data_IF_424466077735
#
_entry.id   IF_424466077735
#
_cell.length_a   1.000
_cell.length_b   1.000
_cell.length_c   1.000
_cell.angle_alpha   90.00
_cell.angle_beta   90.00
_cell.angle_gamma   90.00
#
_symmetry.space_group_name_H-M   'P 1'
#
loop_
_entity.id
_entity.type
_entity.pdbx_description
1 polymer ?
#
# COMPACT_ATOMS: atom_id res chain seq x y z
N UNK A 1 25.14 9.84 13.67
CA UNK A 1 23.63 9.59 13.87
C UNK A 1 23.04 8.89 12.58
N UNK A 2 23.28 7.19 12.66
CA UNK A 2 23.12 6.55 11.72
C UNK A 2 22.12 5.86 11.75
N UNK A 3 21.91 5.80 13.34
CA UNK A 3 20.47 4.97 13.77
C UNK A 3 19.22 5.63 13.68
N UNK A 4 19.23 6.98 13.24
CA UNK A 4 17.86 7.67 13.50
C UNK A 4 18.03 7.42 11.94
N UNK A 5 18.36 7.60 10.87
CA UNK A 5 18.19 7.37 9.44
C UNK A 5 17.45 6.20 9.38
N UNK A 6 17.90 4.61 9.63
CA UNK A 6 18.03 3.43 9.54
C UNK A 6 16.15 3.49 10.07
N UNK A 7 16.16 3.60 11.66
CA UNK A 7 14.58 3.66 12.43
C UNK A 7 13.74 4.24 11.12
N UNK A 8 14.13 5.91 10.76
CA UNK A 8 12.84 6.26 10.43
C UNK A 8 12.45 5.42 8.91
N UNK A 9 13.53 4.76 8.11
CA UNK A 9 13.27 4.17 6.92
C UNK A 9 12.58 2.58 7.52
N UNK A 10 12.55 2.20 8.37
CA UNK A 10 12.05 1.08 9.15
C UNK A 10 10.32 1.41 9.50
N UNK A 11 10.12 2.42 9.86
CA UNK A 11 9.16 3.02 10.39
C UNK A 11 8.23 3.63 9.08
N UNK A 12 8.86 4.11 8.32
CA UNK A 12 8.25 4.63 6.91
C UNK A 12 8.00 3.24 5.98
N UNK A 13 8.57 1.96 6.27
CA UNK A 13 7.97 1.00 5.65
C UNK A 13 6.93 0.67 6.08
N UNK A 14 7.13 -0.11 7.83
CA UNK A 14 6.02 -0.08 8.54
C UNK A 14 4.62 0.37 7.82
N UNK A 15 4.65 1.94 8.25
CA UNK A 15 3.37 2.67 7.82
C UNK A 15 3.02 2.54 6.22
N UNK A 16 3.33 2.20 5.35
CA UNK A 16 3.58 2.03 3.83
C UNK A 16 3.01 0.63 4.27
N UNK A 17 3.30 -0.52 4.39
CA UNK A 17 2.60 -1.89 4.33
C UNK A 17 1.40 -1.69 4.77
N UNK A 18 1.43 -0.72 6.01
CA UNK A 18 -0.30 -0.74 6.56
C UNK A 18 -1.26 0.04 5.97
N UNK A 19 -0.83 0.83 5.33
CA UNK A 19 -1.56 1.62 3.77
C UNK A 19 -1.75 0.72 3.38
N UNK A 20 -1.22 0.03 2.46
CA UNK A 20 -1.36 -1.46 1.64
C UNK A 20 -2.55 -1.98 1.90
N UNK A 21 -2.36 -2.65 3.66
CA UNK A 21 -3.31 -3.50 3.76
C UNK A 21 -4.68 -2.72 3.90
N UNK A 22 -4.50 -1.09 4.05
CA UNK A 22 -6.16 -0.46 3.78
C UNK A 22 -6.62 -0.87 2.54
N UNK A 23 -5.69 -0.13 1.74
CA UNK A 23 -6.54 -0.40 0.15
C UNK A 23 -6.85 -1.58 -0.08
N UNK A 24 -6.20 -2.72 0.38
CA UNK A 24 -6.04 -4.56 -0.22
C UNK A 24 -7.61 -4.69 1.06
N UNK A 25 -8.33 -3.67 1.86
CA UNK A 25 -9.39 -4.19 2.87
C UNK A 25 -10.07 -3.21 2.07
N UNK A 26 -10.14 -2.34 1.35
CA UNK A 26 -11.13 -1.52 0.77
C UNK A 26 -11.52 -2.09 -0.30
N UNK A 27 -10.66 -2.36 -1.20
CA UNK A 27 -11.09 -3.28 -2.47
C UNK A 27 -11.94 -4.81 -2.24
N UNK A 28 -11.27 -5.61 -0.88
CA UNK A 28 -12.40 -6.51 -0.55
C UNK A 28 -13.54 -6.34 -0.02
N UNK A 29 -13.29 -5.28 0.45
CA UNK A 29 -14.86 -4.84 0.77
C UNK A 29 -15.93 -4.04 -0.05
N UNK A 30 -14.97 -3.49 -1.42
CA UNK A 30 -16.03 -3.25 -2.64
C UNK A 30 -16.40 -4.96 -3.38
N UNK A 31 -15.69 -5.14 -3.56
CA UNK A 31 -15.97 -6.85 -3.93
C UNK A 31 -17.09 -7.30 -3.01
N UNK A 32 -16.93 -7.85 -1.57
CA UNK A 32 -17.96 -8.13 -1.04
C UNK A 32 -19.08 -7.56 -1.29
N UNK A 33 -19.36 -5.95 -1.41
CA UNK A 33 -20.88 -5.27 -1.91
C UNK A 33 -21.13 -5.53 -3.24
N UNK A 34 -20.07 -5.66 -4.33
CA UNK A 34 -20.58 -5.87 -5.32
C UNK A 34 -21.12 -7.50 -5.57
N UNK A 35 -20.90 -8.12 -5.08
CA UNK A 35 -21.26 -9.96 -4.30
C UNK A 35 -22.54 -9.47 -3.99
N UNK A 36 -22.99 -8.77 -3.24
CA UNK A 36 -24.31 -8.40 -2.81
C UNK A 36 -25.32 -7.66 -3.38
N UNK A 37 -24.61 -7.34 -4.20
CA UNK A 37 -25.50 -6.54 -5.18
C UNK A 37 -26.15 -5.19 -4.85
N UNK A 38 -25.27 -4.85 -3.59
CA UNK A 38 -25.22 -3.48 -3.28
C UNK A 38 -24.28 -2.11 -3.78
N UNK A 39 -23.86 -2.94 -4.38
CA UNK A 39 -22.46 -2.00 -5.65
C UNK A 39 -22.60 -2.38 -7.16
N UNK A 40 -22.64 -1.40 -7.76
CA UNK A 40 -22.64 -1.65 -9.73
C UNK A 40 -21.26 -1.97 -9.76
N UNK A 41 -20.97 -2.82 -10.86
CA UNK A 41 -20.15 -3.27 -11.82
C UNK A 41 -18.88 -1.71 -11.80
N UNK A 42 -19.72 -0.76 -12.97
CA UNK A 42 -18.84 0.95 -12.53
C UNK A 42 -18.18 1.13 -11.25
N UNK A 43 -18.54 1.11 -10.38
CA UNK A 43 -18.30 1.60 -9.31
C UNK A 43 -17.37 0.83 -8.90
N UNK A 44 -17.32 -0.96 -8.47
CA UNK A 44 -16.61 -1.17 -8.18
C UNK A 44 -14.95 -1.30 -9.00
N UNK A 45 -15.26 -1.27 -10.35
CA UNK A 45 -14.01 -1.05 -11.54
C UNK A 45 -13.23 -0.01 -11.37
N UNK A 46 -14.08 1.42 -10.57
CA UNK A 46 -13.48 2.33 -10.27
C UNK A 46 -12.58 2.02 -8.88
N UNK A 47 -12.96 1.63 -7.85
CA UNK A 47 -12.54 1.36 -6.32
C UNK A 47 -11.06 0.75 -6.77
N UNK A 48 -11.35 -0.56 -7.87
CA UNK A 48 -10.27 -1.53 -8.15
C UNK A 48 -9.68 -0.89 -8.77
N UNK A 49 -9.86 -0.06 -9.86
CA UNK A 49 -8.33 1.19 -10.88
C UNK A 49 -7.41 1.78 -9.73
N UNK A 50 -8.51 2.37 -8.58
CA UNK A 50 -7.66 3.50 -7.60
C UNK A 50 -7.01 2.78 -6.73
N UNK A 51 -7.85 1.66 -6.05
CA UNK A 51 -7.16 1.03 -4.97
C UNK A 51 -5.82 0.12 -5.67
N UNK A 52 -6.06 0.09 -6.62
CA UNK A 52 -4.40 -0.92 -7.61
C UNK A 52 -3.60 -0.08 -7.54
N UNK A 53 -3.60 1.09 -8.02
CA UNK A 53 -3.17 2.17 -8.49
C UNK A 53 -1.94 2.76 -7.01
N UNK A 54 -2.59 2.87 -6.33
CA UNK A 54 -2.30 3.14 -4.88
C UNK A 54 -1.48 1.97 -4.26
N UNK A 55 -1.63 0.69 -4.29
CA UNK A 55 -1.03 -0.26 -4.10
C UNK A 55 0.22 -0.06 -4.55
N UNK A 56 0.43 -0.02 -6.10
CA UNK A 56 1.54 -0.28 -6.89
C UNK A 56 2.27 1.05 -6.43
N UNK A 57 1.68 2.41 -6.19
CA UNK A 57 2.72 3.35 -5.73
C UNK A 57 3.22 2.94 -4.16
N UNK A 58 2.85 2.52 -3.61
CA UNK A 58 3.31 1.98 -2.13
C UNK A 58 4.23 0.51 -2.21
N UNK A 59 4.07 -0.12 -3.39
CA UNK A 59 5.20 -1.14 -3.75
C UNK A 59 6.28 -0.53 -4.31
N UNK A 60 6.46 0.94 -4.82
CA UNK A 60 7.10 1.28 -5.35
C UNK A 60 8.43 2.19 -4.16
N UNK A 61 7.44 2.87 -3.48
CA UNK A 61 8.18 3.45 -2.01
C UNK A 61 8.69 2.39 -1.31
N UNK A 62 7.86 1.51 -0.85
CA UNK A 62 8.86 0.10 0.00
C UNK A 62 9.84 -0.57 -0.83
N UNK A 63 10.07 -0.77 -1.90
CA UNK A 63 11.07 -1.07 -2.67
C UNK A 63 12.38 -0.07 -2.88
N UNK A 64 12.02 1.35 -3.13
CA UNK A 64 12.91 2.03 -2.50
C UNK A 64 13.54 2.54 -1.38
N UNK A 65 12.60 2.46 -0.28
CA UNK A 65 13.18 2.65 1.07
C UNK A 65 13.62 0.87 1.49
N UNK A 66 13.33 0.56 0.95
CA UNK A 66 14.47 -0.93 1.58
C UNK A 66 15.68 -0.76 0.61
N UNK A 67 15.73 -0.43 -0.46
CA UNK A 67 17.16 0.01 -1.51
C UNK A 67 17.80 0.82 -0.86
N UNK A 68 17.52 1.95 0.23
CA UNK A 68 18.27 3.18 0.79
C UNK A 68 18.19 2.23 1.76
N UNK A 69 18.10 1.61 2.69
CA UNK A 69 18.26 0.83 3.85
C UNK A 69 19.43 -0.05 3.86
N UNK A 70 19.39 -1.21 2.97
CA UNK A 70 20.54 -1.45 2.31
C UNK A 70 21.72 -0.86 1.95
N UNK A 71 21.91 0.43 1.46
CA UNK A 71 22.80 1.05 1.28
C UNK A 71 23.51 1.69 2.76
N UNK A 72 22.69 1.14 3.43
CA UNK A 72 23.07 2.31 5.13
C UNK A 72 23.41 1.01 5.47
N UNK A 73 23.77 -0.06 5.43
CA UNK A 73 24.50 -1.57 6.12
C UNK A 73 25.74 -1.76 5.55
N UNK A 74 26.09 -1.67 3.86
CA UNK A 74 27.30 -1.18 3.54
C UNK A 74 27.91 -0.18 4.60
#
# INVERSE_FOLDING_TARGET
MFGSRKSKLEAKIKQLNALRAEYRSELDEAERLHRRREMGEDELQRIRRRCQAKMDEIAEKVRAARAELESLKE
#
